data_IF_040984145201
#
_entry.id   IF_040984145201
#
_cell.length_a   1.000
_cell.length_b   1.000
_cell.length_c   1.000
_cell.angle_alpha   90.00
_cell.angle_beta   90.00
_cell.angle_gamma   90.00
#
_symmetry.space_group_name_H-M   'P 1'
#
loop_
_entity.id
_entity.type
_entity.pdbx_description
1 polymer ?
#
# COMPACT_ATOMS: atom_id res chain seq x y z
N UNK A 1 -12.75 18.65 4.82
CA UNK A 1 -13.48 18.09 3.48
C UNK A 1 -12.43 16.73 3.02
N UNK A 2 -12.70 15.59 3.19
CA UNK A 2 -12.46 14.61 2.89
C UNK A 2 -12.52 13.87 1.62
N UNK A 3 -11.41 13.48 0.68
CA UNK A 3 -11.21 12.89 -0.50
C UNK A 3 -12.38 11.54 -0.18
N UNK A 4 -12.98 10.92 -1.60
CA UNK A 4 -13.43 10.04 -1.40
C UNK A 4 -12.85 8.94 -2.23
N UNK A 5 -13.23 7.84 -1.82
CA UNK A 5 -12.41 6.57 -2.43
C UNK A 5 -12.88 7.04 -3.99
N UNK A 6 -14.48 6.95 -4.33
CA UNK A 6 -14.59 6.98 -5.95
C UNK A 6 -14.02 7.91 -6.56
N UNK A 7 -13.99 9.32 -6.41
CA UNK A 7 -13.01 10.24 -7.10
C UNK A 7 -11.86 10.26 -6.89
N UNK A 8 -10.89 9.56 -6.31
CA UNK A 8 -9.37 8.91 -6.10
C UNK A 8 -9.26 8.01 -7.29
N UNK A 9 -10.20 7.09 -6.90
CA UNK A 9 -10.00 5.90 -7.86
C UNK A 9 -10.18 5.94 -9.34
N UNK A 10 -11.47 6.85 -9.97
CA UNK A 10 -11.74 7.25 -11.00
C UNK A 10 -10.23 7.89 -11.90
N UNK A 11 -9.68 9.25 -10.96
CA UNK A 11 -8.49 9.73 -11.43
C UNK A 11 -7.50 8.44 -11.94
N UNK A 12 -7.03 7.85 -11.01
CA UNK A 12 -5.94 7.11 -10.64
C UNK A 12 -5.82 5.82 -11.73
N UNK A 13 -6.76 4.99 -11.16
CA UNK A 13 -7.08 3.79 -12.61
C UNK A 13 -6.86 3.74 -13.94
N UNK A 14 -7.52 5.22 -14.28
CA UNK A 14 -6.69 5.87 -15.75
C UNK A 14 -5.23 5.79 -16.25
N UNK A 15 -4.06 5.94 -14.93
CA UNK A 15 -3.51 6.23 -15.27
C UNK A 15 -2.42 4.86 -14.62
N UNK A 16 -3.14 3.81 -14.28
CA UNK A 16 -2.35 2.78 -13.44
C UNK A 16 -2.87 1.80 -14.94
N UNK A 17 -3.98 1.73 -16.08
CA UNK A 17 -3.74 1.38 -17.14
C UNK A 17 -2.44 0.92 -18.26
N UNK A 18 -1.44 1.45 -18.01
CA UNK A 18 -0.63 1.27 -19.22
C UNK A 18 0.58 0.43 -18.26
N UNK A 19 0.34 0.37 -16.77
CA UNK A 19 1.51 -0.57 -15.98
C UNK A 19 1.16 -2.07 -15.72
N UNK A 20 1.98 -2.80 -15.92
CA UNK A 20 1.70 -3.88 -15.48
C UNK A 20 1.92 -4.71 -13.82
N UNK A 21 1.77 -6.06 -13.90
CA UNK A 21 1.56 -6.98 -12.40
C UNK A 21 2.86 -6.08 -11.74
N UNK A 22 4.25 -5.65 -12.22
CA UNK A 22 5.12 -6.21 -11.50
C UNK A 22 5.26 -4.19 -11.03
N UNK A 23 4.74 -3.56 -11.56
CA UNK A 23 4.52 -2.20 -11.25
C UNK A 23 2.91 -1.48 -10.12
N UNK A 24 2.40 -3.02 -10.28
CA UNK A 24 1.27 -2.83 -9.40
C UNK A 24 2.20 -3.24 -7.78
N UNK A 25 2.72 -4.07 -7.56
CA UNK A 25 3.65 -4.87 -6.85
C UNK A 25 4.39 -3.33 -6.42
N UNK A 26 5.00 -2.76 -6.65
CA UNK A 26 6.22 -1.80 -6.33
C UNK A 26 4.84 -1.03 -6.35
N UNK A 27 4.24 -0.34 -6.63
CA UNK A 27 3.39 1.09 -5.83
C UNK A 27 2.63 0.57 -5.00
N UNK A 28 2.01 -1.14 -4.42
CA UNK A 28 1.65 -1.59 -3.35
C UNK A 28 2.67 -1.93 -2.31
N UNK A 29 3.70 -2.23 -2.27
CA UNK A 29 4.68 -2.48 -1.55
C UNK A 29 5.43 -1.07 -1.02
N UNK A 30 5.69 0.21 -1.88
CA UNK A 30 6.00 1.41 -1.66
C UNK A 30 4.89 2.13 -0.98
N UNK A 31 3.43 2.17 -0.94
CA UNK A 31 2.78 2.49 -0.02
C UNK A 31 2.83 1.67 1.19
N UNK A 32 2.56 0.40 1.17
CA UNK A 32 2.91 -0.02 2.79
C UNK A 32 4.21 0.23 3.63
N UNK A 33 5.20 0.39 2.57
CA UNK A 33 6.23 0.80 3.40
C UNK A 33 6.17 1.96 3.96
N UNK A 34 5.64 2.99 3.47
CA UNK A 34 5.38 4.59 3.88
C UNK A 34 4.69 4.63 5.14
N UNK A 35 3.66 3.69 5.35
CA UNK A 35 2.76 3.03 6.15
C UNK A 35 3.79 2.80 7.09
N UNK A 36 4.37 1.45 7.18
CA UNK A 36 5.16 1.15 7.66
C UNK A 36 6.53 1.65 8.57
N UNK A 37 6.91 2.69 7.64
CA UNK A 37 7.69 3.65 8.06
C UNK A 37 6.81 4.62 9.27
N UNK A 38 5.81 4.97 9.51
CA UNK A 38 4.86 5.59 9.85
C UNK A 38 4.25 5.52 10.80
N UNK A 39 3.34 4.32 11.07
CA UNK A 39 2.87 4.18 11.86
C UNK A 39 3.00 2.21 12.57
N UNK A 40 4.14 1.23 12.02
CA UNK A 40 4.32 0.40 11.83
C UNK A 40 5.19 0.38 13.86
N UNK A 41 5.53 1.20 14.20
CA UNK A 41 6.26 1.29 15.16
C UNK A 41 5.30 1.21 16.61
N UNK A 42 3.94 2.31 15.97
CA UNK A 42 2.72 2.20 17.27
C UNK A 42 2.31 0.46 17.31
N UNK A 43 2.19 -0.29 16.96
CA UNK A 43 1.71 -1.73 16.95
C UNK A 43 2.42 -2.22 18.44
N UNK A 44 3.92 -1.78 18.53
CA UNK A 44 4.78 -2.50 19.52
C UNK A 44 4.46 -1.45 21.20
N UNK A 45 3.45 -0.10 20.23
CA UNK A 45 3.36 0.79 21.04
C UNK A 45 1.92 -0.13 22.28
N UNK A 46 1.22 -0.49 21.31
CA UNK A 46 -0.01 -1.17 21.84
C UNK A 46 0.15 -2.58 22.19
N UNK A 47 1.70 -3.24 22.34
CA UNK A 47 1.51 -4.57 22.80
C UNK A 47 1.45 -5.61 21.64
N UNK A 48 1.45 -5.04 20.47
CA UNK A 48 0.91 -5.78 18.88
C UNK A 48 2.54 -6.35 18.06
N UNK A 49 3.76 -6.19 18.75
CA UNK A 49 4.70 -6.47 18.05
C UNK A 49 5.18 -7.60 17.01
N UNK A 50 4.76 -9.02 17.72
CA UNK A 50 4.78 -9.68 16.86
C UNK A 50 3.65 -9.55 15.46
N UNK A 51 2.53 -8.87 15.54
CA UNK A 51 1.57 -8.62 14.20
C UNK A 51 2.75 -7.36 13.38
N UNK A 52 3.81 -6.38 14.32
CA UNK A 52 4.40 -5.66 13.59
C UNK A 52 5.57 -6.31 12.73
N UNK A 53 6.34 -7.83 13.22
CA UNK A 53 7.21 -8.71 12.97
C UNK A 53 6.41 -8.99 11.58
N UNK A 54 5.22 -10.05 11.30
CA UNK A 54 4.33 -10.49 10.48
C UNK A 54 4.83 -9.53 9.30
N UNK A 55 3.95 -8.34 9.70
CA UNK A 55 3.96 -7.20 8.49
C UNK A 55 5.29 -6.61 7.77
N UNK A 56 6.13 -6.62 8.81
CA UNK A 56 7.35 -6.57 8.66
C UNK A 56 8.47 -7.93 7.31
N UNK A 57 8.37 -9.02 8.04
CA UNK A 57 8.54 -10.09 6.97
C UNK A 57 8.10 -10.05 5.38
N UNK A 58 6.36 -10.22 5.58
CA UNK A 58 5.51 -10.34 4.27
C UNK A 58 5.73 -8.96 3.72
N UNK A 59 6.15 -7.48 4.16
CA UNK A 59 7.00 -6.97 3.30
C UNK A 59 8.37 -6.65 2.61
N UNK A 60 9.04 -7.06 3.36
CA UNK A 60 10.20 -7.55 3.24
C UNK A 60 10.35 -8.98 1.96
N UNK A 61 8.78 -9.75 1.57
CA UNK A 61 9.18 -11.14 1.10
C UNK A 61 8.45 -10.42 0.00
N UNK A 62 8.01 -9.20 -0.67
CA UNK A 62 7.30 -8.45 -1.65
C UNK A 62 8.56 -7.51 -2.33
N UNK A 63 8.99 -6.61 -1.72
CA UNK A 63 10.12 -6.32 -2.01
C UNK A 63 11.26 -7.17 -2.72
N UNK A 64 11.59 -8.64 -2.08
CA UNK A 64 12.42 -9.59 -2.73
C UNK A 64 11.82 -10.26 -4.31
N UNK A 65 10.38 -10.37 -4.59
CA UNK A 65 9.93 -10.36 -5.74
C UNK A 65 9.89 -8.85 -6.70
N UNK A 66 10.17 -7.81 -6.39
CA UNK A 66 9.86 -6.54 -7.05
C UNK A 66 11.97 -6.80 -7.46
N UNK A 67 12.58 -7.12 -6.42
CA UNK A 67 14.04 -6.58 -6.92
C UNK A 67 14.09 -8.00 -7.60
N UNK A 68 13.60 -9.17 -7.62
CA UNK A 68 14.10 -10.73 -8.22
C UNK A 68 13.57 -10.13 -10.24
N UNK A 69 12.86 -9.20 -10.02
CA UNK A 69 12.20 -9.03 -11.50
C UNK A 69 11.11 -9.89 -11.93
N UNK A 70 10.54 -10.88 -11.19
CA UNK A 70 9.95 -12.03 -11.01
C UNK A 70 8.78 -12.19 -11.97
N UNK A 71 8.01 -10.93 -11.64
CA UNK A 71 6.58 -10.87 -12.44
C UNK A 71 7.01 -10.20 -13.71
N UNK A 72 8.44 -9.66 -14.15
CA UNK A 72 8.46 -9.05 -15.46
C UNK A 72 9.01 -10.42 -16.13
N UNK A 73 9.04 -11.01 -15.47
CA UNK A 73 9.91 -12.59 -16.45
C UNK A 73 8.79 -13.55 -16.86
N UNK A 74 7.89 -13.53 -15.98
CA UNK A 74 6.84 -14.36 -15.48
C UNK A 74 7.48 -15.71 -15.32
N UNK A 75 8.15 -15.68 -14.38
CA UNK A 75 9.20 -17.01 -13.82
C UNK A 75 8.86 -17.18 -12.21
N UNK A 76 7.58 -17.14 -11.53
CA UNK A 76 7.83 -16.90 -10.03
C UNK A 76 7.93 -18.96 -9.88
N UNK A 77 8.79 -19.00 -9.44
CA UNK A 77 8.94 -20.59 -8.81
C UNK A 77 7.52 -20.66 -7.90
N UNK A 78 7.58 -22.34 -8.19
CA UNK A 78 6.47 -22.50 -7.43
C UNK A 78 6.72 -22.51 -5.78
N UNK A 79 7.96 -22.92 -5.31
CA UNK A 79 7.85 -22.74 -3.67
C UNK A 79 7.92 -21.16 -3.20
N UNK A 80 8.51 -20.60 -4.13
CA UNK A 80 8.56 -19.21 -4.05
C UNK A 80 7.12 -18.19 -3.72
N UNK A 81 6.67 -19.02 -4.39
CA UNK A 81 4.88 -18.63 -4.69
C UNK A 81 4.26 -19.17 -3.53
N UNK A 82 4.38 -20.54 -2.73
CA UNK A 82 4.17 -20.91 -1.36
C UNK A 82 4.13 -19.99 -0.63
N UNK A 83 5.14 -19.52 -0.32
CA UNK A 83 6.31 -18.73 0.85
C UNK A 83 5.41 -17.21 1.04
N UNK A 84 5.46 -17.21 -0.29
CA UNK A 84 4.66 -15.51 -0.56
C UNK A 84 2.97 -15.95 0.14
N UNK A 85 2.18 -16.68 -0.12
CA UNK A 85 0.69 -17.32 0.08
C UNK A 85 0.91 -17.74 1.31
N UNK A 86 1.83 -18.20 1.98
CA UNK A 86 1.95 -18.40 3.40
C UNK A 86 1.63 -17.27 4.81
N UNK A 87 3.08 -15.98 4.09
CA UNK A 87 2.97 -14.63 4.35
C UNK A 87 1.69 -14.29 4.19
N UNK A 88 0.99 -13.98 3.17
CA UNK A 88 -0.21 -13.87 3.21
C UNK A 88 -1.46 -13.74 3.66
N UNK A 89 -1.37 -15.42 4.32
CA UNK A 89 -2.44 -16.11 5.23
C UNK A 89 -1.84 -15.95 6.42
N UNK A 90 -0.78 -15.52 6.71
CA UNK A 90 -0.28 -14.73 7.92
C UNK A 90 -1.24 -13.19 8.50
N UNK A 91 -0.60 -12.62 7.42
CA UNK A 91 -1.03 -10.61 7.13
C UNK A 91 -2.81 -11.08 7.27
N UNK A 92 -3.35 -11.57 7.09
CA UNK A 92 -4.82 -12.23 7.22
C UNK A 92 -5.51 -12.57 8.49
N UNK A 93 -4.31 -13.33 9.24
CA UNK A 93 -4.44 -14.04 10.15
C UNK A 93 -4.48 -13.02 12.01
N UNK A 94 -3.61 -11.70 11.07
CA UNK A 94 -3.42 -10.72 11.59
C UNK A 94 -4.88 -10.47 12.83
N UNK A 95 -5.27 -10.32 14.03
CA UNK A 95 -6.30 -9.56 14.66
C UNK A 95 -5.68 -9.22 15.92
N UNK A 96 -6.75 -8.14 15.64
CA UNK A 96 -6.02 -6.88 16.57
C UNK A 96 -7.35 -6.17 17.42
N UNK A 97 -7.78 -6.72 18.01
CA UNK A 97 -8.80 -6.02 18.78
C UNK A 97 -9.10 -4.32 18.93
N UNK A 98 -9.93 -3.75 19.38
CA UNK A 98 -9.94 -2.17 19.40
C UNK A 98 -9.48 -1.25 18.51
N UNK A 99 -9.50 -1.92 17.47
CA UNK A 99 -8.01 -0.68 16.39
C UNK A 99 -10.10 0.03 16.01
N UNK A 100 -9.72 1.42 15.98
CA UNK A 100 -10.72 2.51 15.62
C UNK A 100 -10.37 3.50 14.79
N UNK A 101 -10.58 3.28 13.52
CA UNK A 101 -10.70 3.65 12.26
C UNK A 101 -10.91 5.41 12.41
N UNK A 102 -10.88 5.62 13.75
CA UNK A 102 -11.37 7.22 13.42
C UNK A 102 -10.03 7.92 14.54
N UNK A 103 -9.03 7.23 14.59
CA UNK A 103 -7.76 7.20 15.59
C UNK A 103 -6.62 7.27 14.58
N UNK A 104 -5.96 8.29 14.03
CA UNK A 104 -5.44 8.27 13.03
C UNK A 104 -4.38 7.19 13.27
N UNK A 105 -3.45 6.84 14.16
CA UNK A 105 -2.46 5.69 14.53
C UNK A 105 -3.05 4.37 14.45
N UNK A 106 -4.43 4.12 14.82
CA UNK A 106 -5.13 2.86 14.38
C UNK A 106 -5.83 2.55 13.05
N UNK A 107 -6.01 3.75 12.54
CA UNK A 107 -6.44 3.83 11.01
C UNK A 107 -4.80 3.78 10.36
N UNK A 108 -3.87 4.21 10.38
CA UNK A 108 -3.07 3.61 9.76
C UNK A 108 -2.18 2.25 9.80
N UNK A 109 -2.09 1.71 11.12
CA UNK A 109 -2.21 0.34 11.61
C UNK A 109 -2.73 -0.48 10.41
N UNK A 110 -4.65 -0.23 10.32
CA UNK A 110 -5.58 -0.82 9.80
C UNK A 110 -4.90 -0.58 8.08
N UNK A 111 -4.97 0.58 7.43
CA UNK A 111 -4.49 0.42 6.28
C UNK A 111 -2.97 -0.33 5.85
N UNK A 112 -1.84 -0.32 6.74
CA UNK A 112 -0.94 -1.35 6.54
C UNK A 112 -0.87 -2.42 6.25
N UNK A 113 -1.87 -2.91 6.81
CA UNK A 113 -2.39 -4.20 6.97
C UNK A 113 -2.91 -4.26 5.39
N UNK A 114 -3.92 -3.70 5.13
CA UNK A 114 -4.57 -3.70 3.95
C UNK A 114 -3.44 -3.39 2.73
N UNK A 115 -2.71 -2.62 2.91
CA UNK A 115 -1.57 -2.24 1.71
C UNK A 115 -0.14 -3.21 1.66
N UNK A 116 0.11 -4.06 2.54
CA UNK A 116 0.18 -5.45 3.15
C UNK A 116 -0.10 -6.81 1.88
N UNK A 117 -1.54 -7.04 2.49
CA UNK A 117 -2.67 -7.55 1.95
C UNK A 117 -2.16 -7.90 1.01
N UNK A 118 -2.37 -6.17 0.13
CA UNK A 118 -2.46 -6.03 -1.51
C UNK A 118 -1.43 -6.43 -2.13
N UNK A 119 -0.41 -6.11 -1.59
CA UNK A 119 1.42 -6.05 -2.27
C UNK A 119 1.50 -7.93 -2.40
N UNK A 120 1.02 -8.42 -1.65
CA UNK A 120 1.06 -10.17 -1.61
C UNK A 120 0.38 -11.02 -2.70
N UNK A 121 -0.81 -10.57 -2.38
CA UNK A 121 -2.05 -10.77 -3.38
C UNK A 121 -1.78 -10.44 -4.32
N UNK A 122 -1.33 -9.05 -5.16
CA UNK A 122 -0.53 -8.92 -6.54
C UNK A 122 0.58 -9.94 -6.72
N UNK A 123 1.35 -10.28 -5.64
CA UNK A 123 2.34 -11.17 -5.99
C UNK A 123 2.40 -12.80 -6.38
N UNK A 124 1.49 -12.82 -5.82
CA UNK A 124 0.69 -14.59 -5.62
C UNK A 124 -0.16 -14.66 -6.92
N UNK A 125 -0.83 -13.60 -7.32
CA UNK A 125 -1.49 -13.56 -8.55
C UNK A 125 -1.25 -13.48 -9.80
N UNK A 126 -1.58 -14.83 -10.84
CA UNK A 126 -1.00 -14.55 -12.15
C UNK A 126 -1.16 -13.34 -12.97
N UNK A 127 -2.38 -12.78 -12.68
CA UNK A 127 -2.85 -11.64 -13.39
C UNK A 127 -4.02 -10.59 -12.49
N UNK A 128 -2.89 -10.10 -11.51
CA UNK A 128 -3.25 -9.10 -10.58
C UNK A 128 -4.10 -7.64 -11.42
N UNK A 129 -5.53 -8.01 -10.49
CA UNK A 129 -6.45 -6.51 -10.92
C UNK A 129 -5.81 -5.06 -10.24
N UNK A 130 -5.46 -4.21 -11.24
CA UNK A 130 -5.07 -2.71 -10.77
C UNK A 130 -5.83 -2.74 -9.59
N UNK A 131 -6.77 -3.01 -9.43
CA UNK A 131 -7.87 -2.74 -7.93
C UNK A 131 -6.87 -2.69 -6.51
N UNK A 132 -5.83 -4.25 -6.75
CA UNK A 132 -5.06 -4.04 -5.61
C UNK A 132 -4.31 -3.09 -5.66
N UNK A 133 -3.21 -2.62 -5.98
CA UNK A 133 -2.75 -1.52 -6.54
C UNK A 133 -3.18 -0.04 -5.89
N UNK A 134 -4.68 0.07 -6.43
CA UNK A 134 -5.24 1.17 -6.14
C UNK A 134 -5.58 1.12 -4.80
N UNK A 135 -5.75 -0.01 -3.43
CA UNK A 135 -6.10 -0.07 -2.71
C UNK A 135 -4.80 0.39 -1.69
N UNK A 136 -3.77 0.00 -2.11
CA UNK A 136 -2.32 0.22 -1.68
C UNK A 136 -2.07 2.12 -1.53
N UNK A 137 -2.47 2.56 -3.13
CA UNK A 137 -2.44 3.94 -3.24
C UNK A 137 -2.97 4.56 -2.29
N UNK A 138 -4.51 3.89 -1.99
CA UNK A 138 -5.92 4.59 -1.25
C UNK A 138 -4.96 4.58 0.24
N UNK A 139 -4.77 3.82 0.73
CA UNK A 139 -4.59 3.59 1.87
C UNK A 139 -3.99 4.74 2.86
N UNK A 140 -2.86 5.50 2.35
CA UNK A 140 -2.18 6.63 2.79
C UNK A 140 -3.06 7.68 2.76
N UNK A 141 -4.03 7.79 1.86
CA UNK A 141 -4.87 8.93 1.90
C UNK A 141 -6.38 8.81 2.39
N UNK A 142 -6.81 7.90 2.65
CA UNK A 142 -7.78 7.33 3.78
C UNK A 142 -6.85 7.48 4.90
N UNK A 143 -5.83 7.91 5.73
CA UNK A 143 -5.29 8.17 6.84
C UNK A 143 -5.41 9.17 7.09
N UNK A 144 -4.98 10.21 5.90
CA UNK A 144 -5.36 11.85 5.66
C UNK A 144 -6.66 11.98 5.97
N UNK A 145 -7.37 10.85 5.31
CA UNK A 145 -8.66 11.43 5.52
C UNK A 145 -9.39 11.69 7.05
N UNK A 146 -8.65 10.27 7.73
CA UNK A 146 -8.98 10.12 9.42
C UNK A 146 -8.22 11.86 10.21
N UNK A 147 -6.95 11.95 9.83
CA UNK A 147 -6.47 13.37 10.05
C UNK A 147 -7.27 14.24 9.74
N UNK A 148 -7.76 14.76 8.98
CA UNK A 148 -8.54 16.15 8.20
C UNK A 148 -9.61 16.05 9.06
N UNK A 149 -10.54 15.06 9.02
CA UNK A 149 -11.77 15.18 9.67
C UNK A 149 -11.33 14.51 11.45
N UNK A 150 -10.63 14.67 12.11
CA UNK A 150 -10.61 14.69 13.51
C UNK A 150 -11.18 13.58 13.99
N UNK A 151 -11.16 12.32 12.95
CA UNK A 151 -11.75 11.13 13.22
C UNK A 151 -13.61 11.74 13.06
N UNK A 152 -14.17 12.18 12.67
CA UNK A 152 -15.36 12.65 12.69
C UNK A 152 -15.81 11.36 11.04
N UNK A 153 -17.01 10.94 10.89
CA UNK A 153 -17.51 10.26 10.10
C UNK A 153 -18.15 11.24 8.96
N UNK A 154 -17.85 11.05 7.81
CA UNK A 154 -17.52 11.59 6.60
C UNK A 154 -18.67 12.48 5.57
N UNK A 155 -18.49 13.88 5.67
CA UNK A 155 -19.58 14.44 4.57
C UNK A 155 -18.59 13.98 3.23
N UNK A 156 -19.15 13.46 2.26
CA UNK A 156 -18.58 12.97 0.91
C UNK A 156 -18.48 14.77 -0.07
N UNK A 157 -17.36 14.80 -0.55
CA UNK A 157 -17.81 15.69 -1.70
C UNK A 157 -16.12 16.11 -2.19
N UNK A 158 -16.15 16.82 -3.32
CA UNK A 158 -14.75 16.24 -3.88
C UNK A 158 -13.60 17.66 -3.99
N UNK A 159 -12.68 17.01 -2.75
CA UNK A 159 -11.44 17.79 -2.32
C UNK A 159 -9.92 17.85 -2.94
N UNK A 160 -10.13 16.69 -3.98
CA UNK A 160 -8.71 16.20 -4.66
C UNK A 160 -7.66 16.98 -5.11
N UNK A 161 -7.72 18.59 -5.10
CA UNK A 161 -7.29 19.84 -4.86
C UNK A 161 -6.88 20.48 -3.75
N UNK A 162 -7.37 19.61 -2.95
CA UNK A 162 -6.84 20.73 -1.12
C UNK A 162 -5.78 20.47 -0.83
N UNK A 163 -4.94 21.40 -0.64
CA UNK A 163 -3.41 21.56 -0.64
C UNK A 163 -3.34 20.43 0.82
N UNK A 164 -3.77 19.91 1.31
CA UNK A 164 -3.68 18.72 2.98
C UNK A 164 -3.26 17.67 2.24
N UNK A 165 -3.64 17.10 0.80
CA UNK A 165 -3.19 16.21 0.21
C UNK A 165 -2.10 15.87 -0.69
N UNK A 166 -1.92 17.10 -1.14
CA UNK A 166 -0.92 17.15 -2.32
C UNK A 166 0.36 16.78 -2.38
N UNK A 167 1.12 16.66 -0.99
CA UNK A 167 2.27 15.95 -1.00
C UNK A 167 2.31 14.19 -1.30
N UNK A 168 0.66 13.76 -0.70
CA UNK A 168 0.82 12.76 -0.94
C UNK A 168 0.57 12.17 -2.40
N UNK A 169 -0.49 13.04 -2.96
CA UNK A 169 -0.96 12.49 -4.41
C UNK A 169 0.11 13.04 -5.12
N UNK A 170 1.07 14.30 -5.16
CA UNK A 170 1.83 14.27 -5.92
C UNK A 170 2.81 13.33 -5.77
N UNK A 171 3.42 12.79 -4.62
CA UNK A 171 4.53 11.38 -4.63
C UNK A 171 3.69 10.44 -5.55
N UNK A 172 2.33 10.11 -5.01
CA UNK A 172 2.50 9.22 -5.96
C UNK A 172 2.07 9.39 -7.10
N UNK A 173 1.65 10.43 -8.17
CA UNK A 173 1.92 10.94 -9.48
C UNK A 173 3.09 10.70 -9.65
N UNK A 174 4.35 11.04 -8.91
CA UNK A 174 5.39 11.10 -9.37
C UNK A 174 5.89 9.93 -9.96
N UNK A 175 5.59 8.59 -8.66
CA UNK A 175 6.48 7.39 -8.59
C UNK A 175 5.36 6.62 -9.75
N UNK A 176 4.32 6.87 -10.09
CA UNK A 176 3.48 6.13 -11.53
C UNK A 176 4.15 7.30 -12.41
N UNK A 177 4.63 8.12 -12.99
CA UNK A 177 4.77 8.88 -13.81
C UNK A 177 6.23 7.86 -13.76
N UNK A 178 6.93 7.73 -13.09
CA UNK A 178 8.71 7.20 -13.28
C UNK A 178 8.22 5.62 -14.43
N UNK A 179 7.23 4.83 -13.45
CA UNK A 179 7.03 3.51 -14.00
C UNK A 179 6.25 3.79 -14.93
N UNK A 180 5.81 4.23 -15.80
CA UNK A 180 5.25 4.95 -16.92
C UNK A 180 6.23 5.34 -18.08
N UNK A 181 7.32 5.83 -17.49
CA UNK A 181 8.59 5.97 -18.47
C UNK A 181 9.41 4.94 -18.11
N UNK A 182 8.60 3.79 -17.93
CA UNK A 182 9.54 2.49 -18.06
C UNK A 182 11.01 2.28 -17.09
N UNK A 183 10.61 3.41 -16.35
CA UNK A 183 11.91 3.66 -15.13
C UNK A 183 12.07 1.91 -14.56
N UNK A 184 13.48 1.33 -14.12
CA UNK A 184 13.48 0.08 -13.67
C UNK A 184 13.95 0.65 -12.34
N UNK A 185 12.82 0.80 -11.48
CA UNK A 185 12.63 0.91 -9.98
C UNK A 185 12.77 -0.72 -9.39
N UNK A 186 13.14 -0.27 -8.46
CA UNK A 186 13.89 -1.36 -7.21
C UNK A 186 13.29 -1.43 -5.67
N UNK A 187 13.51 -2.26 -4.76
CA UNK A 187 13.79 -2.02 -3.22
C UNK A 187 14.95 -0.80 -2.63
N UNK A 188 15.52 -1.13 -3.60
CA UNK A 188 16.60 0.60 -3.81
C UNK A 188 15.32 1.66 -3.31
N UNK A 189 14.51 1.88 -4.58
CA UNK A 189 13.49 3.14 -4.32
C UNK A 189 12.66 3.02 -3.65
N UNK A 190 12.03 2.31 -2.99
CA UNK A 190 11.29 1.98 -1.84
C UNK A 190 10.69 3.62 -0.66
N UNK A 191 11.92 4.28 -1.12
CA UNK A 191 11.31 5.65 -0.24
C UNK A 191 11.27 6.76 -1.52
N UNK A 192 11.31 6.59 -2.68
CA UNK A 192 11.17 7.81 -3.56
C UNK A 192 10.09 7.90 -3.47
N UNK A 193 10.74 9.67 -3.94
CA UNK A 193 9.47 10.38 -3.91
C UNK A 193 8.74 10.91 -2.62
N UNK A 194 9.38 10.06 -1.41
CA UNK A 194 9.05 10.34 0.30
C UNK A 194 10.07 11.28 0.51
N UNK A 195 10.07 11.59 1.84
CA UNK A 195 10.93 12.23 2.87
C UNK A 195 10.75 11.88 4.02
#
# INVERSE_FOLDING_TARGET
MAVTYASFSRRTRAKLKPLGAADFLFLAAWSATHLDDTYGAYLDEIEHGDARRVLRDALDAAWTVVDAGTLRSGTLDAGFRDELSAHLAAVRDIDIDDLDFTRPSDSGVLKLMEATEAALSIAVTPDPDPADALTALWAPVDVLNTIKEGGALRPETDPLDDAFFAEELAAQAAVIADLQAQARLTGADRRIHRS
#
